data_IF_470944427089
#
_entry.id   IF_470944427089
#
_cell.length_a   1.000
_cell.length_b   1.000
_cell.length_c   1.000
_cell.angle_alpha   90.00
_cell.angle_beta   90.00
_cell.angle_gamma   90.00
#
_symmetry.space_group_name_H-M   'P 1'
#
loop_
_entity.id
_entity.type
_entity.pdbx_description
1 polymer ?
#
# COMPACT_ATOMS: atom_id res chain seq x y z
N UNK A 1 22.52 22.32 3.45
CA UNK A 1 20.94 22.87 3.92
C UNK A 1 20.58 21.56 2.49
N UNK A 2 19.49 21.25 3.02
CA UNK A 2 18.61 20.03 2.02
C UNK A 2 17.40 21.20 1.49
N UNK A 3 18.00 21.17 0.21
CA UNK A 3 17.57 22.22 -0.72
C UNK A 3 16.00 21.58 -1.06
N UNK A 4 14.67 21.57 -0.60
CA UNK A 4 13.77 21.38 -0.86
C UNK A 4 13.03 21.91 -2.17
N UNK A 5 13.69 22.50 -2.87
CA UNK A 5 13.63 23.67 -3.95
C UNK A 5 14.26 22.27 -4.67
N UNK A 6 14.80 21.85 -4.98
CA UNK A 6 16.14 20.34 -5.68
C UNK A 6 14.86 19.18 -6.05
N UNK A 7 14.64 18.78 -4.51
CA UNK A 7 13.43 18.00 -4.44
C UNK A 7 12.26 18.27 -5.27
N UNK A 8 11.43 19.27 -5.45
CA UNK A 8 10.49 20.13 -6.16
C UNK A 8 10.28 20.25 -7.09
N UNK A 9 11.66 20.00 -8.02
CA UNK A 9 12.29 20.41 -9.04
C UNK A 9 12.10 19.30 -10.31
N UNK A 10 12.40 18.42 -9.06
CA UNK A 10 12.48 16.99 -10.00
C UNK A 10 10.98 16.19 -9.86
N UNK A 11 10.72 16.49 -8.71
CA UNK A 11 8.69 16.01 -8.48
C UNK A 11 8.38 17.42 -9.43
N UNK A 12 7.90 16.67 -10.98
CA UNK A 12 7.26 17.40 -11.99
C UNK A 12 5.85 17.68 -12.00
N UNK A 13 5.43 16.65 -10.26
CA UNK A 13 4.19 16.99 -9.85
C UNK A 13 3.42 18.05 -9.10
N UNK A 14 2.55 18.40 -8.92
CA UNK A 14 1.66 19.01 -8.19
C UNK A 14 1.98 19.39 -6.61
N UNK A 15 2.78 20.66 -6.41
CA UNK A 15 3.08 21.08 -4.95
C UNK A 15 1.85 20.63 -3.72
N UNK A 16 1.08 21.20 -4.42
CA UNK A 16 -0.63 20.88 -3.39
C UNK A 16 -0.76 19.26 -3.18
N UNK A 17 -1.04 18.59 -4.44
CA UNK A 17 -0.89 17.07 -4.12
C UNK A 17 0.24 16.49 -3.14
N UNK A 18 1.40 16.85 -3.08
CA UNK A 18 2.04 16.16 -2.34
C UNK A 18 2.08 16.66 -0.97
N UNK A 19 1.40 18.09 -0.71
CA UNK A 19 1.41 18.22 0.72
C UNK A 19 0.30 17.77 1.40
N UNK A 20 -1.00 17.48 0.37
CA UNK A 20 -1.63 16.68 0.65
C UNK A 20 -1.19 15.25 1.19
N UNK A 21 -1.10 14.69 0.14
CA UNK A 21 -0.21 13.10 0.74
C UNK A 21 0.18 13.49 2.04
N UNK A 22 1.36 14.19 2.03
CA UNK A 22 1.54 14.11 3.51
C UNK A 22 0.84 14.04 4.60
N UNK A 23 -0.04 15.33 4.23
CA UNK A 23 -0.85 15.91 5.78
C UNK A 23 -1.72 14.13 5.90
N UNK A 24 -2.60 13.45 5.00
CA UNK A 24 -2.68 12.53 4.99
C UNK A 24 -2.07 11.24 5.55
N UNK A 25 -0.59 11.42 5.37
CA UNK A 25 -0.26 10.16 5.96
C UNK A 25 0.20 10.56 7.12
N UNK A 26 0.35 11.90 7.85
CA UNK A 26 0.32 11.91 9.15
C UNK A 26 -1.16 11.90 9.86
N UNK A 27 -2.12 12.03 9.17
CA UNK A 27 -3.49 11.77 10.16
C UNK A 27 -3.13 9.74 9.93
N UNK A 28 -3.01 9.24 9.42
CA UNK A 28 -2.91 7.87 8.93
C UNK A 28 -2.41 7.03 10.05
N UNK A 29 -1.08 7.80 10.31
CA UNK A 29 0.12 7.36 11.54
C UNK A 29 -0.98 7.32 12.53
N UNK A 30 -1.16 8.72 13.02
CA UNK A 30 -2.11 8.80 14.46
C UNK A 30 -3.37 8.17 14.46
N UNK A 31 -4.09 7.45 13.98
CA UNK A 31 -5.56 6.75 13.74
C UNK A 31 -4.82 5.60 14.03
N UNK A 32 -3.92 5.18 12.91
CA UNK A 32 -3.34 3.43 13.54
C UNK A 32 -2.32 3.34 14.84
N UNK A 33 -1.81 4.78 15.20
CA UNK A 33 -1.28 4.39 16.85
C UNK A 33 -2.52 4.52 17.63
N UNK A 34 -3.18 5.42 17.38
CA UNK A 34 -4.74 5.19 18.26
C UNK A 34 -5.22 3.96 18.53
N UNK A 35 -5.39 3.29 17.45
CA UNK A 35 -6.26 2.30 16.92
C UNK A 35 -5.63 0.65 17.42
N UNK A 36 -4.15 0.81 17.83
CA UNK A 36 -3.36 -0.21 17.95
C UNK A 36 -3.21 -0.25 19.35
N UNK A 37 -2.94 0.86 20.41
CA UNK A 37 -2.96 1.45 21.45
C UNK A 37 -3.79 0.26 22.34
N UNK A 38 -5.65 0.56 21.67
CA UNK A 38 -6.13 -0.52 22.45
C UNK A 38 -6.53 -1.79 22.11
N UNK A 39 -5.30 -2.11 21.29
CA UNK A 39 -4.95 -3.69 20.76
C UNK A 39 -3.97 -4.34 21.73
N UNK A 40 -3.18 -3.87 21.75
CA UNK A 40 -2.16 -3.99 22.27
C UNK A 40 -2.19 -3.97 23.50
N UNK A 41 -3.23 -3.48 24.26
CA UNK A 41 -3.58 -3.75 26.08
C UNK A 41 -4.57 -4.57 26.14
N UNK A 42 -5.28 -5.18 25.21
CA UNK A 42 -6.31 -6.22 25.00
C UNK A 42 -5.35 -7.75 24.98
N UNK A 43 -4.21 -7.61 24.37
CA UNK A 43 -3.01 -8.96 23.97
C UNK A 43 -1.86 -9.31 24.77
N UNK A 44 -1.70 -8.17 26.03
CA UNK A 44 -0.70 -7.90 26.10
C UNK A 44 0.92 -8.47 26.08
N UNK A 45 0.87 -7.97 24.58
CA UNK A 45 2.53 -8.01 24.07
C UNK A 45 2.94 -6.90 23.72
N UNK A 46 4.31 -6.05 23.94
CA UNK A 46 4.73 -5.24 22.90
C UNK A 46 4.45 -5.20 21.66
N UNK A 47 2.95 -5.06 21.65
CA UNK A 47 3.60 -5.78 19.64
C UNK A 47 2.97 -3.74 19.09
N UNK A 48 3.06 -3.17 19.94
CA UNK A 48 2.84 -1.67 19.85
C UNK A 48 3.96 -1.30 18.63
N UNK A 49 5.36 -1.86 19.45
CA UNK A 49 6.34 -1.65 18.06
C UNK A 49 6.13 -2.16 16.73
N UNK A 50 5.79 -3.38 16.85
CA UNK A 50 6.12 -4.39 16.08
C UNK A 50 5.07 -3.73 14.62
N UNK A 51 3.71 -3.48 15.13
CA UNK A 51 2.57 -2.65 14.08
C UNK A 51 2.60 -1.63 13.81
N UNK A 52 3.49 -1.09 14.80
CA UNK A 52 3.59 0.59 13.82
C UNK A 52 4.28 0.53 13.29
N UNK A 53 5.43 0.10 13.43
CA UNK A 53 7.21 -0.27 12.76
C UNK A 53 6.26 -0.77 11.24
N UNK A 54 5.57 -1.96 10.89
CA UNK A 54 5.20 -1.90 10.11
C UNK A 54 4.02 -1.62 9.06
N UNK A 55 3.73 -0.53 10.00
CA UNK A 55 2.67 0.60 9.07
C UNK A 55 3.59 1.33 8.65
N UNK A 56 4.58 2.02 9.49
CA UNK A 56 5.14 2.99 8.98
C UNK A 56 6.29 2.30 7.72
N UNK A 57 6.59 1.61 7.84
CA UNK A 57 7.14 0.73 6.28
C UNK A 57 6.03 0.49 5.43
N UNK A 58 4.87 0.63 5.44
CA UNK A 58 4.10 0.40 4.12
C UNK A 58 3.62 1.80 3.74
N UNK A 59 3.81 2.47 4.87
CA UNK A 59 3.20 4.32 4.32
C UNK A 59 4.69 4.77 3.58
N UNK A 60 5.84 4.46 3.72
CA UNK A 60 6.71 5.12 3.15
C UNK A 60 6.98 4.07 1.94
N UNK A 61 6.76 2.71 1.84
CA UNK A 61 6.28 1.88 0.60
C UNK A 61 5.41 2.36 -0.69
N UNK A 62 4.36 2.47 -0.12
CA UNK A 62 3.46 3.39 -0.84
C UNK A 62 3.76 5.08 -1.45
N UNK A 63 4.63 5.64 0.02
CA UNK A 63 5.05 7.24 -1.17
C UNK A 63 6.24 6.85 -1.84
N UNK A 64 6.40 6.03 -1.68
CA UNK A 64 7.43 5.59 -3.11
C UNK A 64 7.19 4.77 -4.13
N UNK A 65 6.21 4.35 -4.11
CA UNK A 65 5.43 3.95 -5.23
C UNK A 65 4.34 5.27 -6.01
N UNK A 66 4.08 6.10 -5.39
CA UNK A 66 3.50 6.91 -5.75
C UNK A 66 4.56 8.11 -6.75
N UNK A 67 5.87 8.16 -5.98
CA UNK A 67 7.14 8.70 -6.44
C UNK A 67 7.19 7.80 -8.08
N UNK A 68 7.40 6.51 -7.81
CA UNK A 68 7.77 5.93 -9.08
C UNK A 68 6.64 6.15 -10.14
N UNK A 69 5.30 6.11 -10.13
CA UNK A 69 4.25 6.71 -10.75
C UNK A 69 4.33 8.06 -11.42
N UNK A 70 4.72 8.78 -10.31
CA UNK A 70 4.87 10.19 -11.31
C UNK A 70 5.95 10.26 -12.53
N UNK A 71 7.13 9.55 -12.22
CA UNK A 71 8.07 9.37 -13.14
C UNK A 71 7.78 8.90 -14.11
N UNK A 72 7.01 7.58 -14.11
CA UNK A 72 6.54 6.71 -15.41
C UNK A 72 5.51 8.09 -16.08
N UNK A 73 5.82 8.51 -17.77
CA UNK A 73 4.68 8.38 -18.64
C UNK A 73 3.73 7.83 -19.11
N UNK A 74 2.52 8.59 -18.90
CA UNK A 74 1.02 7.64 -19.05
C UNK A 74 0.74 6.76 -20.30
N UNK A 75 1.58 6.93 -21.65
CA UNK A 75 1.76 6.11 -22.86
C UNK A 75 2.31 4.61 -22.04
N UNK A 76 3.12 4.76 -21.05
CA UNK A 76 3.52 3.14 -20.93
C UNK A 76 2.60 2.50 -19.94
N UNK A 77 1.37 3.06 -18.92
CA UNK A 77 0.50 2.92 -18.23
C UNK A 77 -0.62 1.30 -19.00
N UNK A 78 -0.72 2.37 -20.36
CA UNK A 78 -1.43 1.18 -21.21
C UNK A 78 -0.66 0.08 -21.14
N UNK A 79 0.42 -0.41 -21.46
CA UNK A 79 1.32 -1.72 -21.54
C UNK A 79 1.27 -2.23 -20.46
N UNK A 80 1.98 -1.30 -19.16
CA UNK A 80 1.34 -1.96 -17.63
C UNK A 80 0.28 -2.74 -17.11
N UNK A 81 -0.76 -1.85 -17.60
CA UNK A 81 -2.26 -2.38 -17.04
C UNK A 81 -2.62 -3.24 -17.70
N UNK A 82 -2.34 -3.43 -18.99
CA UNK A 82 -2.31 -5.00 -20.10
C UNK A 82 -1.67 -6.56 -19.23
N UNK A 83 -0.61 -6.04 -19.15
CA UNK A 83 0.07 -7.11 -18.39
C UNK A 83 -0.26 -7.32 -16.90
N UNK A 84 -1.02 -6.38 -16.29
CA UNK A 84 -1.25 -6.62 -14.40
C UNK A 84 -2.44 -6.95 -15.07
N UNK A 85 -3.20 -7.01 -15.71
CA UNK A 85 -4.72 -7.44 -15.76
C UNK A 85 -4.72 -9.04 -16.52
N UNK A 86 -3.71 -9.49 -17.29
CA UNK A 86 -2.87 -10.96 -17.89
C UNK A 86 -2.40 -11.62 -16.49
N UNK A 87 -2.09 -10.94 -15.69
CA UNK A 87 -1.43 -11.08 -14.43
C UNK A 87 -2.74 -11.53 -13.51
N UNK A 88 -3.54 -10.68 -12.95
CA UNK A 88 -4.69 -10.71 -12.06
C UNK A 88 -5.67 -11.44 -12.34
N UNK A 89 -5.84 -11.63 -13.39
CA UNK A 89 -7.03 -12.68 -13.74
C UNK A 89 -6.82 -14.30 -13.27
N UNK A 90 -5.27 -14.77 -13.47
CA UNK A 90 -5.28 -16.27 -12.91
C UNK A 90 -4.78 -15.74 -11.34
N UNK A 91 -4.17 -14.68 -10.71
CA UNK A 91 -4.29 -14.73 -9.84
C UNK A 91 -5.62 -14.37 -8.79
N UNK A 92 -6.83 -14.20 -9.35
CA UNK A 92 -7.87 -14.29 -8.87
C UNK A 92 -8.63 -15.45 -9.05
N UNK A 93 -8.46 -16.06 -9.92
CA UNK A 93 -8.58 -17.90 -9.78
C UNK A 93 -7.81 -18.79 -9.09
N UNK A 94 -6.93 -18.10 -8.80
CA UNK A 94 -5.80 -18.66 -7.03
C UNK A 94 -6.56 -18.05 -5.79
N UNK A 95 -6.93 -16.92 -5.95
CA UNK A 95 -7.80 -16.47 -4.99
C UNK A 95 -8.86 -17.43 -4.42
N UNK A 96 -9.57 -17.60 -5.41
CA UNK A 96 -11.13 -18.48 -4.92
C UNK A 96 -10.87 -19.37 -4.94
N UNK A 97 -9.79 -20.60 -4.95
CA UNK A 97 -9.30 -21.59 -4.66
C UNK A 97 -9.04 -21.88 -3.30
N UNK A 98 -7.77 -21.12 -2.88
CA UNK A 98 -6.95 -21.18 -2.08
C UNK A 98 -6.56 -19.53 -0.99
N UNK A 99 -7.93 -18.80 -1.56
CA UNK A 99 -7.58 -17.51 0.22
C UNK A 99 -8.09 -17.91 0.91
N UNK A 100 -7.70 -18.16 2.03
CA UNK A 100 -7.64 -18.23 3.27
C UNK A 100 -9.13 -16.77 3.51
N UNK A 101 -9.73 -17.95 4.23
CA UNK A 101 -11.44 -17.02 4.61
C UNK A 101 -11.33 -16.67 6.16
N UNK A 102 -11.30 -15.17 6.06
CA UNK A 102 -11.14 -14.12 7.49
C UNK A 102 -12.91 -14.03 7.54
N UNK A 103 -13.56 -14.51 8.51
CA UNK A 103 -14.52 -14.27 8.31
C UNK A 103 -15.77 -14.25 7.14
N UNK A 104 -16.08 -15.65 6.82
CA UNK A 104 -17.06 -16.42 5.88
C UNK A 104 -16.56 -15.79 4.32
N UNK A 105 -15.43 -15.01 4.48
CA UNK A 105 -15.24 -14.14 2.75
C UNK A 105 -13.89 -14.55 2.46
N UNK A 106 -13.72 -15.26 1.60
CA UNK A 106 -12.37 -15.52 0.60
C UNK A 106 -12.01 -14.05 -0.02
N UNK A 107 -11.32 -12.85 0.31
CA UNK A 107 -11.11 -12.06 0.27
C UNK A 107 -9.33 -11.43 0.13
N UNK A 108 -8.68 -12.40 1.03
CA UNK A 108 -7.51 -12.48 0.82
C UNK A 108 -6.60 -14.28 0.70
N UNK A 109 -5.48 -13.58 0.08
CA UNK A 109 -4.59 -14.51 -0.20
C UNK A 109 -3.57 -14.13 0.54
N UNK A 110 -2.81 -14.83 1.78
CA UNK A 110 -1.67 -15.12 2.44
C UNK A 110 -0.25 -15.44 1.51
N UNK A 111 0.43 -15.07 1.14
CA UNK A 111 1.57 -15.18 0.39
C UNK A 111 2.32 -16.23 1.19
N UNK A 112 2.38 -17.30 1.07
CA UNK A 112 2.66 -18.34 1.76
C UNK A 112 3.66 -18.25 2.13
N UNK A 113 5.00 -17.43 1.36
CA UNK A 113 6.10 -17.14 1.51
C UNK A 113 7.25 -15.94 2.34
N UNK A 114 5.97 -14.96 2.25
CA UNK A 114 6.08 -13.85 2.99
C UNK A 114 5.57 -13.96 4.29
N UNK A 115 4.29 -14.44 4.27
CA UNK A 115 2.80 -14.14 5.57
C UNK A 115 2.56 -12.49 5.29
N UNK A 116 2.48 -11.81 4.29
CA UNK A 116 1.47 -11.00 3.94
C UNK A 116 0.24 -11.31 3.85
N UNK A 117 -0.51 -10.54 3.52
CA UNK A 117 -1.86 -10.63 3.54
C UNK A 117 -2.07 -9.94 2.07
N UNK A 118 -2.50 -10.20 0.49
CA UNK A 118 -2.52 -9.57 -0.06
C UNK A 118 -4.24 -9.52 -0.81
N UNK A 119 -4.54 -8.52 -1.04
CA UNK A 119 -5.88 -8.23 -1.34
C UNK A 119 -5.78 -8.21 -3.04
N UNK A 120 -6.22 -9.18 -4.06
CA UNK A 120 -6.25 -9.30 -5.41
C UNK A 120 -7.04 -8.57 -6.01
N UNK A 121 -7.71 -8.07 -5.24
CA UNK A 121 -8.58 -7.03 -6.17
C UNK A 121 -8.25 -5.69 -6.20
N UNK A 122 -7.32 -5.11 -5.51
CA UNK A 122 -6.39 -3.99 -4.83
C UNK A 122 -5.90 -3.83 -6.49
N UNK A 123 -5.41 -5.21 -6.79
CA UNK A 123 -4.46 -5.51 -8.11
C UNK A 123 -5.24 -5.08 -9.21
N UNK A 124 -6.61 -5.61 -9.29
CA UNK A 124 -7.92 -5.58 -10.47
C UNK A 124 -7.69 -4.20 -10.53
N UNK A 125 -8.02 -3.37 -9.75
CA UNK A 125 -8.53 -2.22 -10.11
C UNK A 125 -7.65 -1.17 -10.35
N UNK A 126 -6.22 -1.97 -9.82
CA UNK A 126 -5.18 -1.02 -10.86
C UNK A 126 -5.27 -1.13 -12.29
N UNK A 127 -5.48 -2.66 -12.76
CA UNK A 127 -5.22 -2.95 -13.69
C UNK A 127 -6.24 -2.63 -14.75
N UNK A 128 -7.89 -2.32 -14.21
CA UNK A 128 -8.85 -2.06 -15.07
C UNK A 128 -8.93 -0.65 -15.20
#
# INVERSE_FOLDING_TARGET
MFSINALLEKTKGDRWIWLIIIMLSMISIMAVYSATGTIAIKKGVAVEKILLYKHVIFVFLGIGMIYISHLLDYKYYSGISKILMIITIPLLFYTLIFGSSINDATRWVKIPVIGLTFQTSDLAKLAL
#
